data_IF_531730291786
#
_entry.id   IF_531730291786
#
_cell.length_a   1.000
_cell.length_b   1.000
_cell.length_c   1.000
_cell.angle_alpha   90.00
_cell.angle_beta   90.00
_cell.angle_gamma   90.00
#
_symmetry.space_group_name_H-M   'P 1'
#
loop_
_entity.id
_entity.type
_entity.pdbx_description
1 polymer ?
#
# COMPACT_ATOMS: atom_id res chain seq x y z
N UNK A 1 4.61 -12.11 0.47
CA UNK A 1 4.18 -10.45 0.31
C UNK A 1 4.94 -9.88 -0.32
N UNK A 2 4.66 -8.82 -1.70
CA UNK A 2 5.80 -8.14 -1.87
C UNK A 2 4.87 -6.94 -2.03
N UNK A 3 6.13 -5.19 -1.59
CA UNK A 3 5.69 -4.29 -1.63
C UNK A 3 6.09 -3.55 -2.80
N UNK A 4 6.68 -4.25 -3.54
CA UNK A 4 8.02 -3.41 -4.47
C UNK A 4 6.86 -3.50 -5.86
N UNK A 5 6.64 -2.47 -6.63
CA UNK A 5 6.43 -2.24 -7.57
C UNK A 5 6.82 -3.20 -8.84
N UNK A 6 7.91 -3.78 -9.16
CA UNK A 6 9.10 -4.06 -10.21
C UNK A 6 8.43 -5.77 -9.86
N UNK A 7 7.60 -6.23 -8.41
CA UNK A 7 7.41 -7.63 -8.23
C UNK A 7 6.30 -7.80 -9.48
N UNK A 8 6.75 -8.85 -9.96
CA UNK A 8 5.08 -9.30 -10.85
C UNK A 8 4.81 -10.37 -9.90
N UNK A 9 3.14 -10.26 -9.37
CA UNK A 9 2.25 -11.36 -8.65
C UNK A 9 2.36 -12.42 -9.82
N UNK A 10 2.14 -13.44 -8.81
CA UNK A 10 2.17 -15.23 -8.72
C UNK A 10 1.39 -15.73 -7.85
N UNK A 11 1.56 -17.18 -8.47
CA UNK A 11 0.85 -17.93 -7.13
C UNK A 11 1.29 -18.10 -5.52
N UNK A 12 2.72 -17.72 -5.52
CA UNK A 12 3.25 -17.87 -4.21
C UNK A 12 3.81 -16.17 -3.65
N UNK A 13 3.42 -15.21 -4.69
CA UNK A 13 3.71 -13.78 -4.28
C UNK A 13 3.28 -12.91 -4.82
N UNK A 14 2.24 -12.93 -3.88
CA UNK A 14 1.28 -11.50 -3.87
C UNK A 14 1.83 -10.15 -2.95
N UNK A 15 0.84 -8.88 -3.63
CA UNK A 15 1.04 -7.60 -3.24
C UNK A 15 0.70 -7.73 -1.76
N UNK A 16 1.21 -6.26 -1.11
CA UNK A 16 0.52 -6.21 0.24
C UNK A 16 1.38 -4.33 0.24
N UNK A 17 0.68 -3.79 0.89
CA UNK A 17 0.51 -2.26 1.33
C UNK A 17 2.08 -2.27 1.59
N UNK A 18 2.80 -0.83 1.28
CA UNK A 18 3.95 -0.60 2.42
C UNK A 18 3.71 0.22 3.40
N UNK A 19 2.69 0.93 3.39
CA UNK A 19 2.19 1.51 4.34
C UNK A 19 1.28 0.47 5.67
N UNK A 20 0.20 0.30 4.91
CA UNK A 20 -0.63 -0.60 6.14
C UNK A 20 -0.35 -1.90 6.11
N UNK A 21 0.31 -2.64 5.20
CA UNK A 21 0.28 -3.73 4.87
C UNK A 21 -1.11 -4.93 4.40
N UNK A 22 -2.06 -4.53 4.34
CA UNK A 22 -3.53 -4.75 3.98
C UNK A 22 -2.99 -5.70 2.44
N UNK A 23 -3.49 -6.24 2.22
CA UNK A 23 -3.49 -7.74 1.34
C UNK A 23 -4.67 -7.55 -0.03
N UNK A 24 -5.49 -7.38 0.82
CA UNK A 24 -6.58 -7.17 -0.60
C UNK A 24 -7.64 -5.94 -0.15
N UNK A 25 -6.76 -4.36 -0.76
CA UNK A 25 -7.40 -3.24 -1.10
C UNK A 25 -8.29 -3.54 -2.65
N UNK A 26 -9.56 -2.43 -2.25
CA UNK A 26 -9.61 -2.06 -4.02
C UNK A 26 -8.91 -1.72 -5.04
N UNK A 27 -8.06 -0.95 -5.23
CA UNK A 27 -6.69 -0.86 -5.62
C UNK A 27 -5.38 -0.78 -5.06
N UNK A 28 -4.65 -0.82 -5.98
CA UNK A 28 -3.32 -0.57 -5.71
C UNK A 28 -2.70 0.65 -6.46
N UNK A 29 -1.76 1.86 -5.88
CA UNK A 29 -1.47 2.76 -6.52
C UNK A 29 0.25 2.50 -5.99
N UNK A 30 0.82 3.35 -7.08
CA UNK A 30 2.30 3.76 -6.39
C UNK A 30 2.24 4.70 -5.47
N UNK A 31 3.63 4.43 -4.37
CA UNK A 31 3.49 5.64 -3.56
C UNK A 31 4.23 6.41 -3.99
N UNK A 32 3.88 7.70 -4.01
CA UNK A 32 4.21 9.32 -4.66
C UNK A 32 5.77 9.48 -3.29
N UNK A 33 5.89 8.97 -2.17
CA UNK A 33 6.73 9.15 -1.25
C UNK A 33 7.89 8.26 -0.81
N UNK A 34 7.47 7.15 -1.38
CA UNK A 34 8.12 5.83 -1.39
C UNK A 34 8.35 5.22 -2.79
N UNK A 35 9.36 5.74 -3.96
CA UNK A 35 9.68 5.44 -5.14
C UNK A 35 9.71 3.85 -5.04
N UNK A 36 8.64 3.15 -5.80
CA UNK A 36 9.73 1.95 -6.34
C UNK A 36 8.73 1.00 -5.21
N UNK A 37 7.81 1.56 -4.09
CA UNK A 37 6.61 0.90 -3.67
C UNK A 37 5.30 0.82 -3.92
N UNK A 38 4.62 -0.05 -3.76
CA UNK A 38 3.18 -0.11 -3.58
C UNK A 38 2.33 0.06 -2.70
N UNK A 39 1.30 0.83 -2.18
CA UNK A 39 0.61 1.12 -1.31
C UNK A 39 -0.82 0.81 -1.45
N UNK A 40 -2.19 1.09 -0.67
CA UNK A 40 -3.38 0.69 -0.83
C UNK A 40 -3.82 1.88 -1.38
N UNK A 41 -5.29 1.69 -2.17
CA UNK A 41 -6.17 2.98 -2.50
C UNK A 41 -5.88 4.01 -0.91
N UNK A 42 -6.32 4.00 -0.03
CA UNK A 42 -6.29 4.44 1.19
C UNK A 42 -5.13 5.18 1.18
N UNK A 43 -4.33 4.40 0.95
CA UNK A 43 -2.87 5.03 1.59
C UNK A 43 -1.87 5.67 0.45
N UNK A 44 -2.52 5.66 -0.38
CA UNK A 44 -1.95 6.15 -2.07
C UNK A 44 -2.71 7.32 -1.87
N UNK A 45 -3.68 7.88 -1.47
CA UNK A 45 -4.94 8.72 -1.46
C UNK A 45 -4.26 10.16 -0.19
N UNK A 46 -4.31 9.00 0.95
CA UNK A 46 -3.59 10.03 1.85
C UNK A 46 -2.42 10.74 1.51
N UNK A 47 -1.03 9.93 0.84
CA UNK A 47 0.02 10.50 0.04
C UNK A 47 -0.11 12.04 -0.48
N UNK A 48 -0.83 11.52 -1.45
CA UNK A 48 -1.49 12.90 -2.29
C UNK A 48 -1.83 13.93 -1.81
N UNK A 49 -2.58 13.79 -0.56
CA UNK A 49 -3.99 14.84 -0.28
C UNK A 49 -2.94 15.44 1.07
N UNK A 50 -2.11 14.45 1.75
CA UNK A 50 -1.53 15.01 3.08
C UNK A 50 0.21 15.46 3.09
N UNK A 51 0.45 14.79 1.93
CA UNK A 51 2.17 15.31 1.40
C UNK A 51 2.80 13.99 2.85
N UNK A 52 2.33 13.30 3.13
CA UNK A 52 2.67 12.89 4.09
C UNK A 52 2.41 10.98 3.96
N UNK A 53 2.90 9.80 5.01
CA UNK A 53 2.50 8.68 5.38
C UNK A 53 0.82 8.68 5.95
N UNK A 54 0.54 7.87 5.70
CA UNK A 54 -0.87 7.82 6.39
C UNK A 54 -0.48 6.83 7.92
N UNK A 55 -1.20 7.65 9.33
CA UNK A 55 -0.91 6.77 10.77
C UNK A 55 -1.86 5.71 10.63
N UNK A 56 -1.14 4.67 10.99
CA UNK A 56 -2.22 3.35 11.00
C UNK A 56 -3.00 3.55 12.43
N UNK A 57 -2.55 4.38 13.37
CA UNK A 57 -3.39 3.78 14.59
C UNK A 57 -4.62 3.77 14.66
N UNK A 58 -5.42 3.88 13.55
CA UNK A 58 -6.52 3.99 13.55
C UNK A 58 -7.69 3.35 12.76
N UNK A 59 -7.26 2.51 12.14
CA UNK A 59 -7.57 1.33 10.72
C UNK A 59 -7.53 0.14 11.21
N UNK A 60 -6.44 -0.39 12.18
CA UNK A 60 -6.26 -1.69 12.17
C UNK A 60 -7.39 -3.16 12.53
N UNK A 61 -8.67 -2.61 12.63
CA UNK A 61 -10.13 -2.63 13.17
C UNK A 61 -10.50 -3.67 11.64
N UNK A 62 -10.03 -3.90 10.42
CA UNK A 62 -10.75 -4.13 9.35
C UNK A 62 -10.00 -5.21 8.81
N UNK A 63 -9.13 -6.35 9.55
CA UNK A 63 -8.74 -7.37 9.08
C UNK A 63 -10.06 -8.47 9.38
#
# INVERSE_FOLDING_TARGET
>A
YTDDVAAKETLRLKRKCFNCLTTEPPSWRRSTLNPGKIVCNKCGLYERTHLGARPLRFDELRA
#
